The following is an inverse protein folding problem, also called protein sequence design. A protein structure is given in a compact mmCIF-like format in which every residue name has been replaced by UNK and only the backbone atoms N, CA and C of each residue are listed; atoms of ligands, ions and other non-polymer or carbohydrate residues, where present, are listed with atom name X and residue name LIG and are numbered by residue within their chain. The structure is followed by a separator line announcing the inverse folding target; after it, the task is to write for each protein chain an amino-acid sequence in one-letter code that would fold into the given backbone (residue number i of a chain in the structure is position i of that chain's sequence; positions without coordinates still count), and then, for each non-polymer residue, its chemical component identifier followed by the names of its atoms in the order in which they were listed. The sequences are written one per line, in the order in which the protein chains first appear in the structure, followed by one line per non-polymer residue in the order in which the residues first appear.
data_IF_261796716786
#
_entry.id   IF_261796716786
#
_cell.length_a   1.000
_cell.length_b   1.000
_cell.length_c   1.000
_cell.angle_alpha   90.00
_cell.angle_beta   90.00
_cell.angle_gamma   90.00
#
_symmetry.space_group_name_H-M   'P 1'
#
loop_
_entity.id
_entity.type
_entity.pdbx_description
1 polymer ?
#
# COMPACT_ATOMS: atom_id res chain seq x y z
N UNK A 1 -4.70 -0.11 -23.77
CA UNK A 1 -4.80 -1.29 -24.10
C UNK A 1 -6.41 -1.95 -24.99
N UNK A 2 -5.94 -3.09 -26.46
CA UNK A 2 -7.65 -3.26 -26.65
C UNK A 2 -7.12 -4.53 -26.77
N UNK A 3 -8.12 -5.58 -26.33
CA UNK A 3 -8.05 -7.25 -26.24
C UNK A 3 -9.57 -7.54 -27.24
N UNK A 4 -9.64 -8.45 -28.08
CA UNK A 4 -10.21 -9.15 -28.43
C UNK A 4 -10.58 -10.77 -29.03
N UNK A 5 -11.43 -11.07 -28.96
CA UNK A 5 -11.25 -12.91 -29.24
C UNK A 5 -10.58 -13.20 -30.33
N UNK A 6 -9.56 -14.02 -30.63
CA UNK A 6 -8.68 -14.04 -31.41
C UNK A 6 -8.48 -15.79 -31.86
N UNK A 7 -9.61 -16.54 -32.12
CA UNK A 7 -9.40 -18.15 -32.17
C UNK A 7 -7.99 -18.54 -32.55
N UNK A 8 -7.64 -19.53 -32.45
CA UNK A 8 -6.46 -19.93 -33.05
C UNK A 8 -5.20 -19.33 -32.38
N UNK A 9 -5.18 -18.35 -31.87
CA UNK A 9 -3.78 -17.68 -31.12
C UNK A 9 -3.60 -18.34 -29.49
N UNK A 10 -2.76 -18.95 -28.90
CA UNK A 10 -2.56 -19.62 -27.64
C UNK A 10 -3.97 -19.24 -26.65
N UNK A 11 -4.30 -18.37 -26.19
CA UNK A 11 -5.33 -18.08 -25.20
C UNK A 11 -6.46 -17.58 -25.67
N UNK A 12 -6.99 -18.08 -26.99
CA UNK A 12 -7.83 -17.78 -27.56
C UNK A 12 -8.08 -16.25 -27.67
N UNK A 13 -7.24 -15.17 -27.25
CA UNK A 13 -7.28 -13.59 -27.34
C UNK A 13 -6.44 -13.10 -28.12
N UNK A 14 -6.44 -11.67 -28.50
CA UNK A 14 -5.19 -11.23 -28.49
C UNK A 14 -4.92 -9.79 -28.02
N UNK A 15 -3.92 -8.56 -28.37
CA UNK A 15 -3.89 -7.81 -27.35
C UNK A 15 -3.22 -6.50 -28.36
N UNK A 16 -3.71 -5.33 -28.55
CA UNK A 16 -3.13 -4.19 -29.26
C UNK A 16 -2.77 -3.38 -28.40
N UNK A 17 -1.65 -2.44 -28.50
CA UNK A 17 -1.51 -1.21 -28.15
C UNK A 17 -1.71 -0.63 -29.15
N UNK A 18 -2.64 0.83 -28.51
CA UNK A 18 -3.38 1.59 -29.16
C UNK A 18 -2.21 2.91 -28.81
N UNK A 19 -2.46 3.86 -29.96
CA UNK A 19 -2.33 5.54 -29.51
C UNK A 19 -3.99 6.28 -28.76
N UNK A 20 -3.46 6.89 -29.14
CA UNK A 20 -4.93 7.95 -28.40
C UNK A 20 -6.21 8.10 -29.61
N UNK A 21 -5.54 7.89 -30.86
CA UNK A 21 -6.26 7.89 -32.05
C UNK A 21 -6.86 6.36 -32.01
N UNK A 22 -6.82 5.37 -31.60
CA UNK A 22 -7.27 3.95 -31.71
C UNK A 22 -6.63 3.19 -32.65
N UNK A 23 -5.02 3.99 -33.18
CA UNK A 23 -4.30 3.38 -34.35
C UNK A 23 -3.90 2.08 -33.27
N UNK A 24 -3.33 1.16 -33.91
CA UNK A 24 -3.05 -0.20 -33.59
C UNK A 24 -1.41 0.34 -33.69
N UNK A 25 -0.11 0.40 -32.66
CA UNK A 25 1.40 0.24 -32.74
C UNK A 25 1.45 -0.92 -32.63
N UNK A 26 1.66 -1.53 -31.70
CA UNK A 26 1.90 -3.05 -31.64
C UNK A 26 1.14 -4.14 -31.07
N UNK A 27 0.97 -4.99 -31.60
CA UNK A 27 -0.23 -6.35 -31.80
C UNK A 27 0.31 -7.32 -31.35
N UNK A 28 -0.37 -8.37 -30.26
CA UNK A 28 0.70 -9.29 -30.17
C UNK A 28 -0.98 -10.79 -29.94
N UNK A 29 -0.13 -12.02 -30.20
CA UNK A 29 -1.17 -13.27 -30.42
C UNK A 29 -2.01 -13.95 -29.42
N UNK A 30 -1.40 -13.11 -28.18
CA UNK A 30 -2.37 -13.55 -27.07
C UNK A 30 -2.48 -12.23 -25.85
N UNK A 31 -3.28 -12.48 -24.68
CA UNK A 31 -3.96 -11.56 -23.62
C UNK A 31 -2.93 -11.76 -22.90
N UNK A 32 -2.60 -9.87 -22.54
CA UNK A 32 -2.07 -9.44 -21.80
C UNK A 32 -2.62 -8.45 -20.85
N UNK A 33 -2.03 -8.10 -19.69
CA UNK A 33 -2.00 -6.95 -18.63
C UNK A 33 -1.00 -6.05 -19.36
N UNK A 34 -0.76 -4.96 -18.77
CA UNK A 34 0.28 -4.32 -19.35
C UNK A 34 0.25 -3.15 -18.58
N UNK A 35 1.40 -2.99 -17.72
CA UNK A 35 2.03 -1.32 -17.15
C UNK A 35 2.99 -0.69 -18.19
N UNK A 36 2.43 0.92 -18.49
CA UNK A 36 3.70 1.58 -18.98
C UNK A 36 4.09 2.19 -18.29
N UNK A 37 5.22 2.23 -18.19
CA UNK A 37 6.36 2.89 -16.88
C UNK A 37 7.83 3.91 -17.55
N UNK A 38 7.30 5.34 -17.72
CA UNK A 38 8.29 6.20 -18.64
C UNK A 38 8.12 4.86 -20.16
N UNK A 39 9.65 4.89 -21.03
CA UNK A 39 8.85 4.27 -22.45
C UNK A 39 9.07 2.56 -21.92
N UNK A 40 9.03 2.18 -20.71
CA UNK A 40 9.19 0.19 -20.42
C UNK A 40 7.35 0.10 -20.68
N UNK A 41 6.97 -0.89 -21.81
CA UNK A 41 6.01 -1.56 -21.63
C UNK A 41 6.31 -3.01 -21.30
N UNK A 42 5.90 -2.76 -20.05
CA UNK A 42 5.60 -4.29 -18.78
C UNK A 42 4.53 -5.29 -19.48
N UNK A 43 4.38 -6.37 -20.16
CA UNK A 43 3.05 -7.41 -20.59
C UNK A 43 3.28 -8.27 -19.89
N UNK A 44 1.95 -8.67 -19.09
CA UNK A 44 2.12 -9.95 -18.13
C UNK A 44 1.08 -11.13 -18.51
N UNK A 45 0.77 -12.27 -18.43
CA UNK A 45 -0.40 -12.91 -18.83
C UNK A 45 -1.07 -12.73 -18.09
N UNK A 46 -3.06 -12.51 -17.74
CA UNK A 46 -3.83 -12.35 -17.06
C UNK A 46 -3.63 -13.25 -16.11
N UNK A 47 -4.29 -12.37 -14.85
CA UNK A 47 -4.01 -13.00 -13.57
C UNK A 47 -4.93 -14.17 -13.34
N UNK A 48 -5.66 -14.26 -14.27
CA UNK A 48 -6.30 -15.91 -14.56
C UNK A 48 -5.67 -16.88 -13.99
N UNK A 49 -4.53 -16.74 -13.48
CA UNK A 49 -3.37 -18.00 -12.88
C UNK A 49 -2.95 -17.24 -11.72
N UNK A 50 -3.85 -16.14 -10.70
CA UNK A 50 -3.34 -15.47 -9.68
C UNK A 50 -3.22 -16.59 -8.41
N UNK A 51 -4.13 -18.28 -8.84
CA UNK A 51 -4.03 -18.87 -7.74
C UNK A 51 -3.01 -19.95 -8.00
N UNK A 52 -2.23 -19.91 -8.73
CA UNK A 52 -1.17 -20.92 -9.30
C UNK A 52 -0.12 -20.35 -9.70
N UNK A 53 0.99 -19.46 -9.46
CA UNK A 53 1.89 -18.42 -9.89
C UNK A 53 2.89 -19.12 -10.78
N UNK A 54 2.91 -20.65 -10.07
CA UNK A 54 4.11 -21.35 -11.31
C UNK A 54 3.37 -22.20 -11.70
N UNK A 55 2.03 -22.85 -12.10
CA UNK A 55 1.54 -23.49 -12.73
C UNK A 55 1.55 -23.67 -14.37
N UNK A 56 1.44 -22.98 -14.98
CA UNK A 56 1.56 -22.88 -16.52
C UNK A 56 2.08 -21.73 -17.01
N UNK A 57 3.21 -21.10 -16.33
CA UNK A 57 4.50 -19.68 -16.99
C UNK A 57 4.79 -20.48 -18.32
N UNK A 58 4.38 -19.91 -19.90
CA UNK A 58 5.16 -20.01 -20.29
C UNK A 58 6.22 -19.24 -20.92
N UNK A 59 6.81 -19.56 -21.55
CA UNK A 59 8.49 -18.42 -22.27
C UNK A 59 7.39 -17.56 -22.82
N UNK A 60 7.57 -16.25 -22.65
CA UNK A 60 6.47 -14.96 -23.55
C UNK A 60 5.73 -14.50 -22.31
N UNK A 61 5.44 -15.45 -21.52
CA UNK A 61 4.35 -14.58 -20.25
C UNK A 61 4.82 -13.47 -19.72
N UNK A 62 5.64 -13.02 -19.96
CA UNK A 62 6.18 -11.66 -19.56
C UNK A 62 6.99 -11.08 -20.45
N UNK A 63 6.97 -10.02 -20.80
CA UNK A 63 7.83 -8.96 -21.76
C UNK A 63 7.84 -7.93 -21.51
N UNK A 64 9.19 -7.61 -21.79
CA UNK A 64 9.08 -6.03 -21.76
C UNK A 64 9.79 -5.35 -23.07
N UNK A 65 8.90 -4.38 -23.07
CA UNK A 65 9.53 -3.67 -24.48
C UNK A 65 9.76 -2.40 -24.04
N UNK A 66 11.05 -1.53 -24.53
CA UNK A 66 11.59 -0.26 -24.44
C UNK A 66 10.75 0.93 -25.63
N UNK A 67 9.85 1.07 -25.83
CA UNK A 67 8.83 1.78 -26.85
C UNK A 67 9.76 3.21 -27.58
N UNK A 68 11.13 3.36 -26.66
CA UNK A 68 11.80 4.89 -26.90
C UNK A 68 12.69 3.87 -27.93
N UNK A 69 13.18 3.07 -28.29
CA UNK A 69 13.87 2.03 -28.98
C UNK A 69 13.39 1.01 -29.58
N UNK A 70 12.31 0.37 -29.73
CA UNK A 70 11.18 -0.01 -30.27
C UNK A 70 12.00 -1.70 -30.22
N UNK A 71 12.70 -2.09 -29.25
CA UNK A 71 13.89 -3.25 -28.62
C UNK A 71 13.00 -3.90 -27.29
N UNK A 72 12.95 -5.52 -27.45
CA UNK A 72 12.11 -6.21 -26.78
C UNK A 72 14.01 -6.46 -25.59
N UNK A 73 13.81 -6.13 -24.53
CA UNK A 73 14.35 -6.42 -23.12
C UNK A 73 14.59 -7.88 -22.90
N UNK A 74 15.43 -8.23 -22.72
CA UNK A 74 15.61 -10.21 -22.33
C UNK A 74 14.75 -9.93 -20.84
N UNK A 75 14.48 -10.80 -20.60
CA UNK A 75 13.56 -11.67 -19.95
C UNK A 75 14.08 -12.90 -19.84
N UNK A 76 13.86 -13.62 -18.02
CA UNK A 76 14.15 -14.70 -18.01
C UNK A 76 12.99 -15.45 -18.05
N UNK A 77 13.54 -16.69 -18.52
CA UNK A 77 12.56 -18.03 -19.46
C UNK A 77 11.41 -18.32 -18.82
N UNK A 78 11.59 -18.39 -17.42
CA UNK A 78 10.11 -18.75 -16.64
C UNK A 78 9.50 -17.61 -15.85
N UNK A 79 9.64 -16.12 -16.07
CA UNK A 79 9.11 -15.17 -15.60
C UNK A 79 7.73 -14.90 -16.08
N UNK A 80 7.14 -14.14 -14.66
CA UNK A 80 5.58 -14.57 -14.55
C UNK A 80 5.05 -13.12 -14.36
N UNK A 81 5.72 -12.71 -13.32
CA UNK A 81 5.34 -11.24 -13.15
C UNK A 81 6.76 -10.36 -13.67
N UNK A 82 6.74 -8.94 -13.51
CA UNK A 82 8.01 -7.72 -13.57
C UNK A 82 7.14 -6.38 -12.93
N UNK A 83 8.19 -6.24 -11.99
CA UNK A 83 8.10 -4.49 -11.42
C UNK A 83 9.29 -3.61 -12.20
N UNK A 84 9.34 -2.41 -11.93
CA UNK A 84 10.35 -2.07 -12.29
C UNK A 84 10.93 -0.94 -11.12
N UNK A 85 12.28 -0.71 -11.12
CA UNK A 85 13.03 -0.20 -9.78
C UNK A 85 14.12 0.90 -10.45
N UNK A 86 14.01 2.29 -10.67
CA UNK A 86 14.63 2.87 -11.14
C UNK A 86 15.27 2.65 -12.97
N UNK A 87 16.12 2.31 -12.81
CA UNK A 87 16.71 1.78 -14.06
C UNK A 87 16.62 0.27 -14.63
N UNK A 88 16.50 -0.43 -12.91
CA UNK A 88 16.11 -2.17 -13.27
C UNK A 88 14.98 -2.99 -13.33
N UNK A 89 14.69 -4.00 -13.98
CA UNK A 89 14.04 -4.65 -13.87
C UNK A 89 13.99 -5.84 -12.87
N UNK A 90 12.65 -5.99 -12.19
CA UNK A 90 13.01 -6.94 -11.05
C UNK A 90 12.11 -8.06 -11.64
N UNK A 91 12.11 -9.14 -11.94
CA UNK A 91 10.72 -10.32 -12.23
C UNK A 91 11.18 -11.09 -11.13
N UNK A 92 9.74 -11.70 -11.37
CA UNK A 92 8.72 -13.03 -10.72
C UNK A 92 9.42 -14.42 -11.29
N UNK A 93 10.10 -15.11 -10.97
CA UNK A 93 10.76 -16.26 -11.54
C UNK A 93 9.89 -17.55 -11.20
N UNK A 94 9.51 -18.79 -12.08
CA UNK A 94 8.83 -20.04 -11.02
C UNK A 94 9.96 -20.88 -11.91
N UNK A 95 10.34 -21.94 -11.32
CA UNK A 95 11.20 -22.68 -11.38
C UNK A 95 11.05 -24.01 -11.01
N UNK A 96 9.32 -24.20 -11.29
CA UNK A 96 8.63 -25.79 -11.35
C UNK A 96 9.41 -26.73 -11.91
N UNK A 97 9.75 -27.88 -10.94
CA UNK A 97 10.34 -28.97 -12.12
C UNK A 97 9.18 -29.46 -13.01
N UNK A 98 9.39 -30.14 -14.01
CA UNK A 98 8.51 -30.27 -15.22
C UNK A 98 7.97 -31.19 -15.04
N UNK A 99 8.43 -32.40 -14.08
CA UNK A 99 7.65 -33.55 -13.22
C UNK A 99 6.54 -32.95 -12.36
N UNK A 100 6.51 -31.94 -11.53
CA UNK A 100 5.52 -31.45 -10.54
C UNK A 100 4.46 -31.65 -10.46
N UNK A 101 3.89 -32.00 -9.47
CA UNK A 101 2.50 -32.25 -9.54
C UNK A 101 1.74 -31.44 -8.34
N UNK A 102 1.25 -31.04 -8.52
CA UNK A 102 0.56 -29.39 -7.39
C UNK A 102 -0.41 -30.87 -6.65
N UNK A 103 0.13 -30.73 -5.70
CA UNK A 103 -0.62 -31.41 -4.28
C UNK A 103 -2.13 -31.46 -4.31
N UNK A 104 -1.96 -30.33 -3.64
CA UNK A 104 -3.76 -29.50 -3.20
C UNK A 104 -4.05 -28.32 -4.45
N UNK A 105 -5.54 -28.05 -4.60
CA UNK A 105 -5.79 -26.70 -5.13
C UNK A 105 -5.27 -25.56 -4.62
N UNK A 106 -4.85 -25.40 -3.73
CA UNK A 106 -4.53 -23.85 -3.40
C UNK A 106 -2.98 -23.33 -3.31
N UNK A 107 -1.90 -25.02 -4.17
CA UNK A 107 -0.21 -25.10 -4.22
C UNK A 107 0.44 -24.55 -2.79
N UNK A 108 -0.07 -25.39 -1.64
CA UNK A 108 0.74 -24.68 -0.72
C UNK A 108 2.16 -24.65 -0.85
N UNK A 109 2.98 -25.34 -1.26
CA UNK A 109 4.01 -25.83 -1.75
C UNK A 109 4.58 -24.71 -3.10
N UNK A 110 4.21 -24.16 -4.01
CA UNK A 110 4.73 -23.25 -4.71
C UNK A 110 5.61 -22.30 -4.83
N UNK A 111 5.29 -21.61 -2.96
CA UNK A 111 6.73 -20.88 -2.29
C UNK A 111 8.01 -20.94 -2.61
N UNK A 112 8.19 -22.77 -2.39
CA UNK A 112 9.52 -23.48 -2.99
C UNK A 112 10.29 -23.25 -4.17
N UNK A 113 9.41 -22.94 -5.23
CA UNK A 113 9.92 -22.52 -6.80
C UNK A 113 9.82 -21.20 -6.99
N UNK A 114 9.77 -20.44 -6.38
CA UNK A 114 9.66 -19.12 -6.60
C UNK A 114 11.04 -18.41 -6.34
N UNK A 115 11.31 -17.77 -6.88
CA UNK A 115 12.52 -16.78 -6.74
C UNK A 115 12.41 -14.98 -7.78
N UNK A 116 12.89 -14.36 -6.88
CA UNK A 116 13.00 -12.74 -7.64
C UNK A 116 14.30 -12.54 -8.18
N UNK A 117 14.52 -12.37 -9.21
CA UNK A 117 15.59 -11.62 -10.43
C UNK A 117 15.58 -10.43 -10.67
N UNK A 118 16.59 -9.60 -10.03
CA UNK A 118 16.62 -8.66 -10.74
C UNK A 118 17.77 -8.14 -11.48
N UNK A 119 17.41 -7.59 -12.82
CA UNK A 119 18.78 -7.00 -13.98
C UNK A 119 18.62 -6.01 -14.00
N UNK A 120 19.65 -5.39 -14.90
CA UNK A 120 19.39 -3.92 -15.72
C UNK A 120 19.19 -3.89 -16.91
N UNK A 121 19.33 -3.32 -18.26
CA UNK A 121 18.24 -3.15 -19.09
C UNK A 121 18.75 -4.26 -20.05
N UNK A 122 20.55 -4.09 -19.90
CA UNK A 122 21.26 -5.08 -20.92
C UNK A 122 21.31 -6.73 -20.23
N UNK A 123 19.95 -6.96 -19.09
CA UNK A 123 20.18 -8.75 -19.07
C UNK A 123 21.14 -9.14 -18.25
N UNK A 124 21.83 -7.87 -17.52
CA UNK A 124 22.76 -7.93 -16.36
C UNK A 124 21.99 -8.46 -14.98
N UNK A 125 22.35 -9.62 -14.62
CA UNK A 125 21.76 -9.93 -13.32
C UNK A 125 22.64 -8.81 -12.32
N UNK A 126 21.79 -8.55 -11.03
CA UNK A 126 22.34 -7.99 -10.24
C UNK A 126 22.21 -8.32 -9.10
N UNK A 127 20.60 -8.95 -8.27
CA UNK A 127 20.39 -9.47 -7.70
C UNK A 127 19.52 -10.38 -7.67
N UNK A 128 19.57 -11.92 -6.92
CA UNK A 128 18.47 -12.98 -6.91
C UNK A 128 18.68 -13.77 -5.51
N UNK A 129 16.99 -13.94 -5.63
CA UNK A 129 16.98 -14.29 -4.17
C UNK A 129 16.00 -15.34 -4.29
N UNK A 130 16.07 -16.75 -3.90
CA UNK A 130 15.24 -18.24 -3.85
C UNK A 130 14.38 -17.59 -2.81
N UNK A 131 12.71 -18.54 -3.28
CA UNK A 131 12.09 -18.65 -1.85
C UNK A 131 11.61 -17.32 -1.78
N UNK A 132 11.78 -16.88 -2.61
CA UNK A 132 11.19 -15.12 -2.44
C UNK A 132 9.98 -14.87 -3.73
N UNK A 133 9.23 -13.68 -3.32
CA UNK A 133 8.35 -13.19 -4.46
C UNK A 133 8.61 -11.24 -4.38
N UNK A 134 8.13 -10.85 -5.69
CA UNK A 134 7.79 -9.28 -5.38
C UNK A 134 6.43 -9.15 -4.55
N UNK A 135 6.57 -7.91 -3.86
CA UNK A 135 5.68 -7.66 -2.47
C UNK A 135 5.65 -6.24 -3.37
N UNK A 136 4.33 -5.35 -3.23
CA UNK A 136 4.11 -3.93 -3.32
C UNK A 136 4.11 -3.17 -2.01
N UNK A 137 4.84 -1.82 -1.76
CA UNK A 137 4.43 -1.09 -0.68
C UNK A 137 3.06 -1.41 -0.04
N UNK A 138 2.65 -1.12 0.77
CA UNK A 138 1.49 -1.59 1.36
C UNK A 138 1.57 0.19 1.52
N UNK A 139 1.41 1.24 0.59
CA UNK A 139 0.91 2.69 0.59
C UNK A 139 -0.60 2.69 -0.42
N UNK A 140 -1.53 3.42 0.08
CA UNK A 140 -2.53 3.49 -0.51
C UNK A 140 -2.22 3.88 -2.07
N UNK A 141 -2.64 3.17 -2.89
CA UNK A 141 -2.37 3.18 -4.44
C UNK A 141 -2.49 4.34 -4.83
N UNK A 142 -2.12 5.76 -4.17
CA UNK A 142 -2.59 7.02 -4.63
C UNK A 142 -1.52 7.95 -3.82
N UNK A 143 -0.50 6.68 -2.72
CA UNK A 143 0.77 7.46 -2.31
C UNK A 143 2.30 7.95 -3.49
N UNK A 144 2.19 8.92 -4.17
CA UNK A 144 2.99 9.64 -5.20
C UNK A 144 4.55 9.50 -4.47
N UNK A 145 4.65 9.93 -3.04
CA UNK A 145 5.91 9.38 -2.55
C UNK A 145 6.48 7.93 -2.23
N UNK A 146 5.99 7.02 -2.51
CA UNK A 146 6.13 5.55 -2.67
C UNK A 146 8.10 5.78 -3.40
N UNK A 147 8.64 5.17 -2.11
CA UNK A 147 10.14 4.90 -3.01
C UNK A 147 9.81 4.40 -4.87
N UNK A 148 10.20 4.33 -5.73
CA UNK A 148 10.24 3.92 -6.77
C UNK A 148 11.33 3.16 -7.08
N UNK A 149 12.83 3.27 -6.59
CA UNK A 149 13.88 2.74 -6.35
C UNK A 149 14.04 1.47 -5.73
N UNK A 150 13.35 1.31 -4.83
CA UNK A 150 13.35 0.27 -3.82
C UNK A 150 12.27 -0.82 -4.12
N UNK A 151 12.49 -1.63 -4.55
CA UNK A 151 11.98 -3.45 -4.17
C UNK A 151 11.58 -4.00 -3.02
N UNK A 152 9.82 -4.36 -2.57
CA UNK A 152 9.92 -5.46 -1.09
C UNK A 152 9.88 -6.56 -1.88
N UNK A 153 10.87 -7.01 -0.95
CA UNK A 153 10.57 -8.84 -1.49
C UNK A 153 10.49 -10.34 0.24
N UNK A 154 9.44 -10.21 -0.43
CA UNK A 154 8.90 -11.23 0.28
C UNK A 154 9.49 -12.38 0.49
N UNK A 155 10.05 -12.94 2.15
CA UNK A 155 10.95 -14.16 1.89
C UNK A 155 9.91 -15.57 2.10
N UNK A 156 10.57 -16.51 1.89
CA UNK A 156 9.89 -17.62 2.43
C UNK A 156 10.17 -18.95 3.18
N UNK A 157 10.38 -19.22 3.82
CA UNK A 157 10.91 -20.34 4.73
C UNK A 157 11.03 -21.61 3.76
N UNK A 158 12.33 -22.73 4.05
CA UNK A 158 12.09 -24.15 3.36
C UNK A 158 10.80 -24.70 3.61
N UNK A 159 9.90 -24.49 4.81
CA UNK A 159 8.60 -25.16 4.95
C UNK A 159 7.09 -24.36 4.03
N UNK A 160 7.88 -23.52 2.86
CA UNK A 160 6.97 -22.61 2.32
C UNK A 160 6.04 -21.41 2.96
N UNK A 161 5.98 -21.66 4.75
CA UNK A 161 5.46 -20.62 5.29
C UNK A 161 6.64 -19.03 4.79
N UNK A 162 5.80 -18.17 5.20
CA UNK A 162 5.74 -16.47 4.89
C UNK A 162 6.77 -16.44 5.57
N UNK A 163 8.50 -15.62 5.31
CA UNK A 163 9.65 -15.34 6.06
C UNK A 163 9.32 -13.98 6.42
N UNK A 164 10.31 -13.03 6.82
CA UNK A 164 10.70 -11.80 6.54
C UNK A 164 10.82 -11.16 5.61
N UNK A 165 10.25 -10.20 5.33
CA UNK A 165 10.25 -9.06 4.14
C UNK A 165 11.59 -8.66 4.12
N UNK A 166 12.16 -7.95 3.09
CA UNK A 166 13.00 -7.05 2.92
C UNK A 166 12.57 -5.96 2.38
N UNK A 167 14.12 -5.57 2.24
CA UNK A 167 14.00 -3.95 0.69
C UNK A 167 15.26 -4.24 0.24
N UNK A 168 15.23 -4.27 -0.97
CA UNK A 168 15.87 -4.32 -1.71
C UNK A 168 16.41 -3.18 -2.89
N UNK A 169 17.49 -1.72 -2.60
CA UNK A 169 17.47 -0.57 -3.74
C UNK A 169 18.86 -1.32 -4.77
N UNK A 170 18.23 -1.37 -6.06
CA UNK A 170 19.19 -2.39 -7.23
C UNK A 170 20.19 -1.02 -7.57
N UNK A 171 20.13 -0.14 -7.33
CA UNK A 171 20.90 1.31 -7.67
C UNK A 171 22.04 1.25 -6.85
N UNK A 172 21.83 1.24 -5.62
CA UNK A 172 23.15 1.14 -3.99
C UNK A 172 23.33 -0.43 -4.04
N UNK A 173 22.67 -1.30 -4.11
CA UNK A 173 23.13 -2.61 -3.53
C UNK A 173 22.66 -2.99 -2.14
N UNK A 174 22.07 -2.09 -1.70
CA UNK A 174 21.70 -1.92 -0.32
C UNK A 174 20.79 -2.86 -0.18
N UNK A 175 20.31 -3.70 0.72
CA UNK A 175 19.52 -4.78 1.66
C UNK A 175 18.82 -4.47 2.95
N UNK A 176 17.40 -4.17 2.99
CA UNK A 176 17.63 -3.74 4.92
C UNK A 176 16.03 -4.95 5.08
N UNK A 177 16.48 -5.29 6.05
CA UNK A 177 15.83 -6.84 6.51
C UNK A 177 14.43 -6.16 7.54
N UNK A 178 13.64 -7.27 7.94
CA UNK A 178 12.84 -6.60 8.87
C UNK A 178 11.64 -5.80 8.48
N UNK A 179 11.62 -5.87 6.97
CA UNK A 179 10.25 -4.50 6.36
C UNK A 179 8.79 -4.60 6.96
N UNK A 180 8.31 -3.96 7.42
CA UNK A 180 6.76 -4.51 8.26
C UNK A 180 6.11 -3.83 7.87
N UNK A 181 6.16 -2.05 6.76
CA UNK A 181 5.15 -1.68 5.92
C UNK A 181 5.62 -0.02 5.97
N UNK A 182 5.25 0.76 4.75
CA UNK A 182 5.28 1.79 4.41
C UNK A 182 4.72 2.56 5.28
N UNK A 183 5.44 3.75 6.02
CA UNK A 183 4.90 4.87 6.86
C UNK A 183 4.40 6.36 6.50
N UNK A 184 4.52 6.48 4.60
CA UNK A 184 4.63 7.61 4.25
C UNK A 184 5.68 8.03 4.21
N UNK A 185 5.75 9.47 3.12
CA UNK A 185 6.34 10.49 3.00
C UNK A 185 7.77 9.80 2.54
N UNK A 186 8.15 8.68 2.17
CA UNK A 186 9.49 8.16 1.39
C UNK A 186 9.97 6.97 2.86
N UNK A 187 8.99 7.53 3.72
CA UNK A 187 9.60 5.87 5.09
C UNK A 187 8.70 5.14 5.12
N UNK A 188 10.01 4.27 5.78
CA UNK A 188 9.39 2.65 6.06
C UNK A 188 9.24 2.08 7.62
N UNK A 189 8.88 1.51 8.33
CA UNK A 189 9.28 0.72 9.07
C UNK A 189 9.99 -0.53 9.45
N UNK A 190 11.04 -0.75 9.52
CA UNK A 190 11.59 -2.39 10.21
C UNK A 190 11.64 -2.78 11.73
N UNK A 191 11.37 -4.17 11.35
CA UNK A 191 11.56 -4.59 12.86
C UNK A 191 12.99 -5.13 12.76
N UNK A 192 14.13 -4.69 13.68
CA UNK A 192 15.04 -5.28 13.81
C UNK A 192 15.77 -5.47 15.56
N UNK A 193 16.42 -6.26 16.01
CA UNK A 193 16.97 -6.39 17.44
C UNK A 193 15.85 -5.42 18.42
N UNK A 194 14.53 -6.15 17.84
CA UNK A 194 13.11 -6.22 19.22
C UNK A 194 12.82 -4.73 18.98
N UNK A 195 12.93 -3.72 18.24
CA UNK A 195 12.66 -2.49 18.20
C UNK A 195 12.46 -2.06 16.94
N UNK A 196 11.08 -1.39 16.78
CA UNK A 196 10.59 -0.80 15.43
C UNK A 196 11.68 0.38 15.28
N UNK A 197 11.89 0.58 13.60
CA UNK A 197 12.83 1.34 13.40
C UNK A 197 12.16 2.36 12.70
N UNK A 198 11.96 3.67 12.19
CA UNK A 198 11.42 4.56 11.84
C UNK A 198 12.66 4.97 10.24
N UNK A 199 13.06 4.61 9.01
CA UNK A 199 13.82 4.69 8.18
C UNK A 199 13.41 5.77 6.90
N UNK A 200 14.03 6.54 6.32
CA UNK A 200 13.72 7.18 5.54
C UNK A 200 15.16 6.29 4.55
N UNK A 201 13.88 6.32 3.33
CA UNK A 201 14.48 5.92 1.91
C UNK A 201 15.00 6.91 1.01
N UNK A 202 14.63 7.72 1.20
CA UNK A 202 14.31 8.72 -0.04
C UNK A 202 15.19 10.01 -0.05
N UNK A 203 15.54 10.91 1.24
CA UNK A 203 15.97 12.20 1.45
C UNK A 203 17.80 12.12 1.55
N UNK A 204 18.47 10.58 1.36
CA UNK A 204 19.85 10.34 1.63
C UNK A 204 20.03 9.85 0.23
N UNK A 205 21.78 9.34 0.12
CA UNK A 205 21.79 8.33 -0.92
C UNK A 205 22.02 6.82 -0.15
N UNK A 206 21.89 7.10 1.32
CA UNK A 206 21.75 5.81 1.53
C UNK A 206 20.62 5.72 3.00
N UNK A 207 20.14 4.71 3.25
CA UNK A 207 18.97 4.79 4.23
C UNK A 207 19.43 5.10 5.74
N UNK A 208 18.23 5.79 5.97
CA UNK A 208 18.92 6.59 7.36
C UNK A 208 17.69 6.13 8.31
N UNK A 209 18.25 5.76 9.71
CA UNK A 209 17.20 5.19 10.89
C UNK A 209 16.77 6.81 11.85
N UNK A 210 15.67 7.13 11.55
CA UNK A 210 15.06 8.67 11.75
C UNK A 210 15.08 8.39 13.38
N UNK A 211 14.33 7.43 13.82
CA UNK A 211 14.00 6.80 15.75
C UNK A 211 13.90 5.49 15.44
N UNK A 212 13.47 4.88 16.42
CA UNK A 212 13.33 3.61 17.08
C UNK A 212 12.14 3.55 18.36
N UNK A 213 11.07 2.99 18.14
CA UNK A 213 10.24 2.87 19.19
C UNK A 213 10.22 1.24 19.66
N UNK A 214 9.65 0.67 20.58
CA UNK A 214 9.61 -0.24 21.63
C UNK A 214 7.87 -0.67 20.81
N UNK A 215 7.26 0.07 19.56
CA UNK A 215 5.32 -0.30 19.26
C UNK A 215 5.87 0.16 17.90
N UNK A 216 4.85 -0.92 17.45
CA UNK A 216 4.84 -0.71 15.63
C UNK A 216 4.93 0.61 15.40
N UNK A 217 5.27 1.20 14.64
CA UNK A 217 5.08 2.59 13.89
C UNK A 217 4.21 2.04 12.65
N UNK A 218 3.00 2.96 12.81
CA UNK A 218 2.00 2.56 12.17
C UNK A 218 1.91 4.41 11.11
N UNK A 219 1.89 5.56 11.30
CA UNK A 219 1.99 6.26 10.18
C UNK A 219 3.35 7.34 10.64
N UNK A 220 3.89 7.65 9.34
CA UNK A 220 4.70 8.72 9.84
C UNK A 220 4.18 10.34 8.99
N UNK A 221 4.84 11.52 9.49
CA UNK A 221 5.00 12.45 8.20
C UNK A 221 6.08 13.70 9.10
N UNK A 222 6.98 14.42 8.27
CA UNK A 222 7.79 15.30 8.62
C UNK A 222 7.95 15.68 9.96
N UNK A 223 8.55 15.59 10.97
CA UNK A 223 8.76 15.87 12.26
C UNK A 223 7.25 15.34 13.28
N UNK A 224 6.72 13.96 13.23
CA UNK A 224 5.64 13.60 13.61
C UNK A 224 5.54 11.88 13.38
N UNK A 225 5.68 10.72 14.25
CA UNK A 225 5.31 9.84 14.27
C UNK A 225 4.26 9.14 15.11
N UNK A 226 3.16 8.09 14.83
CA UNK A 226 2.00 7.20 15.19
C UNK A 226 2.52 6.40 15.58
N UNK A 227 2.84 5.37 16.67
CA UNK A 227 2.75 4.26 17.26
C UNK A 227 1.76 3.57 17.35
N UNK A 228 1.26 2.58 16.99
CA UNK A 228 0.26 1.09 17.66
C UNK A 228 0.70 0.62 18.77
N UNK A 229 0.20 0.39 19.95
CA UNK A 229 0.11 -0.84 21.09
C UNK A 229 0.46 -2.39 20.77
N UNK A 230 1.31 -2.71 21.18
CA UNK A 230 1.74 -4.24 20.12
C UNK A 230 0.05 -5.07 21.87
N UNK A 231 0.06 -4.58 22.54
CA UNK A 231 -0.91 -5.22 22.92
C UNK A 231 -2.39 -4.56 23.72
N UNK A 232 -3.32 -4.79 23.03
CA UNK A 232 -5.04 -4.44 23.40
C UNK A 232 -5.59 -4.85 24.44
N UNK A 233 -5.13 -4.30 25.73
CA UNK A 233 -6.00 -4.66 26.84
C UNK A 233 -7.29 -3.77 26.42
N UNK A 234 -8.52 -4.60 26.85
CA UNK A 234 -9.75 -4.39 26.23
C UNK A 234 -9.68 -2.52 26.28
N UNK A 235 -9.29 -2.45 27.45
CA UNK A 235 -9.28 -0.67 27.92
C UNK A 235 -8.47 0.13 26.81
N UNK A 236 -7.04 -0.45 26.41
CA UNK A 236 -6.31 0.02 25.32
C UNK A 236 -6.35 -0.24 23.76
N UNK A 237 -7.72 -1.33 23.26
CA UNK A 237 -7.92 -1.89 22.01
C UNK A 237 -8.25 -0.05 21.36
N UNK A 238 -7.11 -0.12 20.25
CA UNK A 238 -7.62 1.08 19.49
C UNK A 238 -6.80 2.64 19.87
N UNK A 239 -5.71 2.35 20.87
CA UNK A 239 -5.36 3.88 21.32
C UNK A 239 -3.98 3.89 20.59
N UNK A 240 -3.72 5.01 19.85
CA UNK A 240 -2.02 4.99 19.50
C UNK A 240 -1.65 6.06 20.05
N UNK A 241 -0.36 6.00 19.77
CA UNK A 241 0.68 7.25 20.29
C UNK A 241 1.00 8.22 19.81
N UNK A 242 1.02 9.48 19.96
CA UNK A 242 1.60 10.27 18.74
C UNK A 242 2.46 10.74 19.39
N UNK A 243 3.80 11.17 18.97
CA UNK A 243 5.05 11.38 19.06
C UNK A 243 5.73 12.72 18.56
N UNK A 244 5.75 14.02 18.89
CA UNK A 244 5.83 15.17 18.01
C UNK A 244 7.81 15.31 17.68
N UNK A 245 8.56 14.64 17.07
CA UNK A 245 10.13 14.74 17.33
C UNK A 245 10.27 15.77 17.17
N UNK A 246 9.98 17.14 16.90
CA UNK A 246 10.41 18.36 17.04
C UNK A 246 10.54 18.79 18.46
N UNK A 247 9.36 18.77 19.28
CA UNK A 247 9.32 19.24 20.80
C UNK A 247 9.36 18.14 21.16
N UNK A 248 9.26 16.65 21.57
CA UNK A 248 9.36 15.85 22.45
C UNK A 248 8.13 15.07 23.13
N UNK A 249 7.16 16.26 22.13
CA UNK A 249 5.40 16.15 23.09
C UNK A 249 4.93 14.55 22.61
N UNK A 250 4.76 14.06 23.48
CA UNK A 250 3.51 12.59 23.08
C UNK A 250 2.31 13.04 23.88
N UNK A 251 1.10 12.37 22.81
CA UNK A 251 0.13 12.09 23.40
C UNK A 251 -0.76 10.90 22.81
N UNK A 252 -1.71 10.37 24.08
CA UNK A 252 -2.33 9.34 23.51
C UNK A 252 -3.11 9.49 22.55
N UNK A 253 -3.41 9.37 21.98
CA UNK A 253 -4.95 8.66 20.35
C UNK A 253 -5.62 7.71 20.79
N UNK A 254 -7.28 8.64 20.28
CA UNK A 254 -8.24 7.58 19.58
C UNK A 254 -8.53 6.83 18.67
N UNK A 255 -7.90 7.91 17.88
CA UNK A 255 -7.45 7.46 16.43
C UNK A 255 -6.24 8.09 15.68
N UNK A 256 -6.04 7.66 14.56
CA UNK A 256 -5.31 8.22 13.51
C UNK A 256 -5.21 7.73 12.30
N UNK A 257 -5.62 8.55 11.32
CA UNK A 257 -6.06 8.23 10.12
C UNK A 257 -5.68 8.88 8.87
N UNK A 258 -5.05 8.21 7.74
CA UNK A 258 -4.41 9.04 6.22
C UNK A 258 -5.41 9.03 5.10
N UNK A 259 -5.33 10.04 4.98
CA UNK A 259 -5.75 9.78 3.15
C UNK A 259 -4.66 10.00 2.41
N UNK A 260 -4.88 9.77 1.09
CA UNK A 260 -4.16 10.27 -0.05
C UNK A 260 -2.89 11.71 0.40
N UNK A 261 -3.60 12.55 0.88
CA UNK A 261 -2.81 14.16 1.31
C UNK A 261 -2.37 14.27 2.95
N UNK A 262 -3.12 13.87 3.55
CA UNK A 262 -2.88 14.14 5.26
C UNK A 262 -3.13 12.99 6.33
N UNK A 263 -2.44 13.60 6.91
CA UNK A 263 -2.50 12.16 8.84
C UNK A 263 -3.22 13.32 9.29
N UNK A 264 -4.45 12.68 10.11
CA UNK A 264 -5.53 12.91 10.89
C UNK A 264 -5.31 12.39 12.29
N UNK A 265 -5.17 13.02 13.62
CA UNK A 265 -4.76 12.67 14.72
C UNK A 265 -6.49 13.07 15.61
N UNK A 266 -6.62 12.19 16.94
CA UNK A 266 -7.43 12.48 17.37
C UNK A 266 -7.42 12.19 19.01
N UNK A 267 -6.81 13.12 19.68
CA UNK A 267 -6.40 12.75 20.75
C UNK A 267 -6.77 12.75 22.17
N UNK A 268 -6.87 11.95 23.60
CA UNK A 268 -7.92 11.55 24.40
C UNK A 268 -8.40 13.20 25.00
N UNK A 269 -7.48 14.01 24.91
CA UNK A 269 -7.93 15.17 25.98
C UNK A 269 -8.33 16.43 24.68
N UNK A 270 -9.27 15.35 23.31
CA UNK A 270 -9.98 16.25 22.76
C UNK A 270 -9.43 16.80 21.21
N UNK A 271 -8.38 16.98 21.21
CA UNK A 271 -7.42 17.53 20.27
C UNK A 271 -7.39 16.85 18.75
N UNK A 272 -7.54 17.69 17.67
CA UNK A 272 -7.65 17.16 16.70
C UNK A 272 -6.73 17.91 15.98
N UNK A 273 -5.94 17.06 15.38
CA UNK A 273 -4.81 17.76 14.24
C UNK A 273 -4.63 16.85 13.13
N UNK A 274 -4.59 17.79 11.72
CA UNK A 274 -4.50 17.67 10.43
C UNK A 274 -3.28 17.99 9.69
N UNK A 275 -2.09 16.92 9.57
CA UNK A 275 -1.00 17.14 9.03
C UNK A 275 -0.75 16.79 7.55
N UNK A 276 -0.19 17.60 6.76
CA UNK A 276 0.00 17.46 5.08
C UNK A 276 1.21 16.17 5.11
N UNK A 277 1.02 15.33 4.49
CA UNK A 277 1.60 14.22 4.26
C UNK A 277 3.24 14.10 3.97
N UNK A 278 3.26 15.14 2.78
CA UNK A 278 4.22 15.12 2.21
C UNK A 278 5.57 16.26 3.05
N UNK A 279 4.66 17.14 3.79
CA UNK A 279 5.69 18.39 4.29
C UNK A 279 5.65 18.33 5.55
N UNK A 280 4.65 17.73 6.49
CA UNK A 280 4.68 17.56 8.18
C UNK A 280 4.08 18.90 8.66
N UNK A 281 3.51 19.98 7.16
CA UNK A 281 3.03 21.03 7.88
C UNK A 281 1.22 21.10 8.91
N UNK A 282 1.41 21.39 9.82
CA UNK A 282 0.18 21.32 10.03
C UNK A 282 -1.00 22.11 9.93
N UNK A 283 -1.90 21.66 9.56
CA UNK A 283 -3.00 22.19 8.50
C UNK A 283 -3.80 22.82 9.19
N UNK A 284 -4.37 22.16 10.33
CA UNK A 284 -5.86 22.48 11.72
C UNK A 284 -4.82 21.90 12.44
N UNK A 285 -5.88 22.60 13.72
CA UNK A 285 -5.24 22.14 15.12
C UNK A 285 -7.03 22.70 15.75
N UNK A 286 -7.71 22.21 16.14
CA UNK A 286 -8.94 22.30 16.89
C UNK A 286 -9.01 21.40 17.60
N UNK A 287 -10.08 21.82 18.57
CA UNK A 287 -10.54 20.77 19.43
C UNK A 287 -11.88 19.94 19.51
N UNK A 288 -12.54 19.07 19.73
CA UNK A 288 -13.72 18.91 19.48
C UNK A 288 -14.30 18.37 21.25
N UNK A 289 -15.23 18.56 21.49
CA UNK A 289 -16.29 18.46 22.97
C UNK A 289 -15.66 16.71 23.11
N UNK A 290 -14.73 16.30 23.89
CA UNK A 290 -14.71 14.71 24.24
C UNK A 290 -16.36 14.08 24.79
N UNK A 291 -16.58 12.97 24.29
CA UNK A 291 -18.09 12.43 24.34
C UNK A 291 -17.71 11.52 25.80
N UNK A 292 -18.50 11.92 26.98
CA UNK A 292 -18.32 10.84 28.41
C UNK A 292 -18.88 9.39 27.58
N UNK A 293 -17.75 8.27 28.02
CA UNK A 293 -17.64 7.02 27.84
C UNK A 293 -17.63 6.75 26.76
N UNK A 294 -16.37 7.41 25.83
CA UNK A 294 -15.99 7.52 24.35
C UNK A 294 -15.29 6.18 24.66
N UNK A 295 -15.15 4.79 23.84
CA UNK A 295 -14.45 4.13 23.49
C UNK A 295 -13.97 3.95 22.15
N UNK A 296 -14.68 3.71 21.15
CA UNK A 296 -14.24 4.34 19.64
C UNK A 296 -14.33 5.15 19.02
N UNK A 297 -13.99 6.42 18.48
CA UNK A 297 -13.41 7.21 17.63
C UNK A 297 -12.75 7.00 16.09
N UNK A 298 -13.72 7.38 15.44
CA UNK A 298 -12.35 7.17 13.96
C UNK A 298 -12.53 8.60 13.38
N UNK A 299 -10.98 9.28 13.11
CA UNK A 299 -10.84 10.81 12.52
C UNK A 299 -10.48 10.21 11.11
N UNK A 300 -11.36 11.64 10.51
CA UNK A 300 -11.33 11.78 8.98
C UNK A 300 -10.89 13.51 8.81
N UNK A 301 -10.02 13.21 7.98
CA UNK A 301 -9.59 14.44 6.84
C UNK A 301 -9.86 14.62 5.22
N UNK A 302 -10.23 15.74 4.97
CA UNK A 302 -10.53 15.63 3.63
C UNK A 302 -10.75 17.31 2.81
N UNK A 303 -10.10 17.95 2.20
CA UNK A 303 -10.53 18.87 1.68
C UNK A 303 -10.53 19.89 2.71
N UNK A 304 -9.58 20.13 3.77
CA UNK A 304 -10.12 21.10 4.60
C UNK A 304 -10.39 20.95 5.61
N UNK A 305 -11.97 19.67 5.66
CA UNK A 305 -12.92 19.52 6.38
C UNK A 305 -12.37 18.18 7.36
N UNK A 306 -12.54 18.45 8.72
CA UNK A 306 -12.21 17.71 9.94
C UNK A 306 -13.69 17.05 10.26
N UNK A 307 -13.60 15.68 10.34
CA UNK A 307 -14.99 14.82 11.23
C UNK A 307 -14.63 13.93 11.85
N UNK A 308 -15.41 13.69 13.07
CA UNK A 308 -14.98 12.51 14.30
C UNK A 308 -15.94 11.99 14.52
N UNK A 309 -16.45 10.88 13.86
CA UNK A 309 -17.54 9.52 14.25
C UNK A 309 -17.06 8.85 15.42
N UNK A 310 -18.02 8.94 16.37
CA UNK A 310 -18.17 8.30 17.64
C UNK A 310 -19.26 7.03 17.67
N UNK A 311 -18.68 6.03 17.57
CA UNK A 311 -19.79 5.13 17.83
C UNK A 311 -19.30 4.40 19.62
N UNK A 312 -20.59 3.34 19.71
CA UNK A 312 -21.11 2.90 21.06
C UNK A 312 -20.64 1.37 20.88
N UNK A 313 -20.05 1.02 22.13
CA UNK A 313 -19.24 -0.56 22.77
C UNK A 313 -19.71 -1.40 22.03
N UNK A 314 -21.17 -1.33 22.29
CA UNK A 314 -22.07 -2.27 21.93
C UNK A 314 -22.54 -3.55 20.64
N UNK A 315 -22.51 -2.19 19.92
CA UNK A 315 -22.98 -2.39 18.56
C UNK A 315 -22.65 -1.58 17.44
N UNK A 316 -21.42 -1.44 17.31
CA UNK A 316 -20.64 -0.13 16.25
C UNK A 316 -21.57 0.67 15.56
N UNK A 317 -22.45 1.65 16.28
CA UNK A 317 -23.48 2.37 15.69
C UNK A 317 -22.77 3.36 16.33
N UNK A 318 -23.03 4.30 15.15
CA UNK A 318 -22.41 6.56 15.10
C UNK A 318 -23.46 6.96 16.52
N UNK A 319 -22.95 7.55 17.34
CA UNK A 319 -23.47 8.19 18.44
C UNK A 319 -23.53 9.24 18.12
N UNK A 320 -22.79 10.02 17.55
CA UNK A 320 -22.19 11.10 17.23
C UNK A 320 -21.22 11.36 15.88
N UNK A 321 -21.30 12.24 15.15
CA UNK A 321 -20.27 13.04 14.35
C UNK A 321 -20.44 14.67 14.52
N UNK A 322 -19.10 14.68 14.92
CA UNK A 322 -18.45 15.96 15.17
C UNK A 322 -17.87 16.35 13.64
N UNK A 323 -18.23 17.35 13.20
CA UNK A 323 -17.61 18.01 11.98
C UNK A 323 -16.92 19.37 12.20
N UNK A 324 -15.37 20.00 11.66
CA UNK A 324 -14.74 21.30 11.64
C UNK A 324 -15.12 21.16 10.12
N UNK A 325 -15.47 22.75 9.58
CA UNK A 325 -15.32 22.76 8.23
C UNK A 325 -14.21 23.88 8.32
N UNK A 326 -13.77 23.78 7.01
CA UNK A 326 -12.55 24.74 6.56
C UNK A 326 -12.50 26.52 6.94
N UNK A 327 -13.74 26.80 7.24
CA UNK A 327 -14.27 28.10 7.73
C UNK A 327 -14.19 28.54 9.45
N UNK A 328 -13.91 26.98 9.90
CA UNK A 328 -13.74 27.03 11.23
C UNK A 328 -15.29 26.89 11.99
N UNK A 329 -15.89 26.32 10.98
CA UNK A 329 -17.64 26.13 11.67
C UNK A 329 -17.39 24.47 12.44
N UNK A 330 -17.83 24.66 13.42
CA UNK A 330 -17.83 23.39 14.08
C UNK A 330 -19.79 22.48 13.83
N UNK A 331 -20.26 21.74 14.03
CA UNK A 331 -21.34 20.98 14.12
C UNK A 331 -21.42 20.02 14.44
N UNK A 332 -22.23 19.18 16.13
CA UNK A 332 -22.56 17.79 15.84
C UNK A 332 -24.00 17.52 15.43
N UNK A 333 -23.53 16.35 14.56
CA UNK A 333 -24.95 15.69 14.16
C UNK A 333 -25.04 14.47 15.29
N UNK A 334 -26.36 13.99 15.53
CA UNK A 334 -26.93 13.04 16.06
C UNK A 334 -27.39 11.94 15.26
N UNK A 335 -26.84 10.75 14.70
CA UNK A 335 -27.32 10.28 13.58
C UNK A 335 -28.59 9.63 14.18
N UNK A 336 -28.66 9.17 15.24
CA UNK A 336 -30.49 8.27 15.72
C UNK A 336 -31.87 9.81 15.76
N UNK A 337 -30.91 10.91 15.33
CA UNK A 337 -32.57 12.01 14.77
C UNK A 337 -32.64 11.84 13.74
N UNK A 338 -31.63 11.69 12.72
CA UNK A 338 -32.32 11.61 11.42
C UNK A 338 -33.54 10.45 10.78
N UNK A 339 -33.94 10.81 9.86
CA UNK A 339 -35.44 10.27 9.54
C UNK A 339 -35.13 8.80 9.06
N UNK A 340 -34.21 8.59 8.72
CA UNK A 340 -33.70 7.49 8.24
C UNK A 340 -32.42 6.55 9.05
N UNK A 341 -32.77 6.01 9.99
CA UNK A 341 -31.74 5.47 11.10
C UNK A 341 -30.53 4.26 10.41
N UNK A 342 -29.43 4.30 9.79
CA UNK A 342 -28.65 4.03 9.64
C UNK A 342 -27.31 3.42 10.48
N UNK A 343 -26.94 2.44 10.78
CA UNK A 343 -25.58 1.84 11.86
C UNK A 343 -24.41 2.87 11.42
N UNK A 344 -24.29 3.16 10.17
CA UNK A 344 -23.03 4.06 10.26
C UNK A 344 -23.22 4.87 9.37
N UNK A 345 -22.24 5.50 9.04
CA UNK A 345 -22.18 7.06 8.12
C UNK A 345 -20.53 7.22 7.87
N UNK A 346 -20.65 6.89 6.15
CA UNK A 346 -19.32 6.72 5.97
C UNK A 346 -19.30 8.92 4.83
N UNK A 347 -18.45 8.65 4.99
CA UNK A 347 -17.94 10.64 4.25
C UNK A 347 -18.16 10.06 2.32
N UNK A 348 -19.22 10.51 1.65
CA UNK A 348 -19.18 9.92 0.27
C UNK A 348 -18.34 11.05 -1.04
N UNK A 349 -18.53 12.33 -0.46
CA UNK A 349 -17.25 13.07 -1.17
C UNK A 349 -17.42 14.60 -0.11
N UNK A 350 -16.31 15.66 -0.04
CA UNK A 350 -15.92 16.94 0.23
C UNK A 350 -16.31 17.91 -0.72
N UNK A 351 -16.97 19.03 -0.79
CA UNK A 351 -16.91 19.94 -1.47
C UNK A 351 -16.29 21.31 -0.44
N UNK A 352 -16.02 22.65 -1.39
CA UNK A 352 -16.06 23.85 -0.53
C UNK A 352 -17.03 24.08 0.26
N UNK A 353 -17.82 23.89 -0.04
CA UNK A 353 -19.40 24.38 0.52
C UNK A 353 -20.13 23.05 1.48
N UNK A 354 -19.64 22.02 1.59
CA UNK A 354 -20.15 20.93 2.49
C UNK A 354 -19.46 19.90 2.25
N UNK A 355 -19.72 18.78 3.25
CA UNK A 355 -19.57 17.13 3.38
C UNK A 355 -20.68 16.61 3.26
N UNK A 356 -20.72 15.54 2.40
CA UNK A 356 -21.62 14.49 2.06
C UNK A 356 -21.47 13.17 2.51
N UNK A 357 -22.40 12.71 3.26
CA UNK A 357 -22.10 11.52 3.87
C UNK A 357 -23.98 10.45 3.41
N UNK A 358 -22.95 9.18 3.11
CA UNK A 358 -24.16 7.64 2.79
C UNK A 358 -24.57 6.90 4.11
N UNK A 359 -25.60 6.86 4.86
CA UNK A 359 -25.34 5.91 5.07
C UNK A 359 -25.44 4.66 5.36
N UNK A 360 -25.46 3.03 5.78
CA UNK A 360 -25.20 2.29 5.38
C UNK A 360 -26.37 1.14 6.91
N UNK A 361 -27.42 0.43 6.41
CA UNK A 361 -26.99 -0.87 7.82
C UNK A 361 -26.60 -1.69 7.36
N UNK A 362 -25.45 -2.28 8.26
CA UNK A 362 -24.57 -3.61 8.87
C UNK A 362 -26.32 -4.47 8.70
N UNK A 363 -26.94 -5.38 7.58
CA UNK A 363 -28.04 -5.58 7.90
C UNK A 363 -27.58 -6.81 9.22
N UNK A 364 -28.75 -7.90 9.66
CA UNK A 364 -28.73 -8.63 10.57
C UNK A 364 -27.75 -9.63 10.70
#
# INVERSE_FOLDING_TARGET
LRQWSAPGTPTGRATALCDRSGKEILTFDRAYDAVLTGSLLVLTAPEQMAYAPCNNHAAGDCRVIDLATDEELAVPENAYGCSIAGSYLAFEVCNVPADYVQENEWGDDLPLYCAVQVQDRQGEVVYQAELSALSNFSASSSDSSAPTDWLVVSHYNEDGTTGADSLYNPTTGEELTGYQQYTGAGTVSLYNNDRYQLVDLVSTEQSAVLCEYDQPIRYYVPGAAVTEPEVSTPEMAGRYLFHDLLTGEEKDLYDANTDDATLAIYAVDGTVRVFDLQTGVLLTDTAIDPVENQVRAHVYAENGWVWVAQDDNDNYVNTAIQICGPDGTHKTLDPRTLEETYTHYYPLFSTADGLYFYGCCNGP
#
